data_IF_885202149875
#
_entry.id   IF_885202149875
#
_cell.length_a   1.000
_cell.length_b   1.000
_cell.length_c   1.000
_cell.angle_alpha   90.00
_cell.angle_beta   90.00
_cell.angle_gamma   90.00
#
_symmetry.space_group_name_H-M   'P 1'
#
loop_
_entity.id
_entity.type
_entity.pdbx_description
1 polymer ?
#
# COMPACT_ATOMS: atom_id res chain seq x y z
N UNK A 1 2.68 -18.95 27.87
CA UNK A 1 0.81 -18.85 27.95
C UNK A 1 0.50 -17.66 28.76
N UNK A 2 -0.27 -16.87 28.63
CA UNK A 2 -0.66 -15.81 29.72
C UNK A 2 -1.82 -16.14 30.16
N UNK A 3 -1.74 -16.32 31.50
CA UNK A 3 -2.89 -16.98 32.15
C UNK A 3 -3.79 -16.12 32.28
N UNK A 4 -5.03 -16.60 32.63
CA UNK A 4 -6.42 -15.72 32.89
C UNK A 4 -6.01 -14.11 33.73
N UNK A 5 -5.44 -14.06 35.24
CA UNK A 5 -5.22 -13.56 35.81
C UNK A 5 -4.12 -12.51 35.17
N UNK A 6 -3.59 -12.63 34.27
CA UNK A 6 -2.47 -11.95 33.61
C UNK A 6 -3.51 -11.00 32.94
N UNK A 7 -4.30 -11.78 31.70
CA UNK A 7 -5.12 -11.38 30.83
C UNK A 7 -6.32 -10.32 30.97
N UNK A 8 -6.56 -10.41 32.53
CA UNK A 8 -7.77 -9.73 33.20
C UNK A 8 -7.08 -8.41 33.64
N UNK A 9 -5.89 -8.41 33.93
CA UNK A 9 -4.97 -7.22 34.76
C UNK A 9 -4.52 -6.28 33.10
N UNK A 10 -3.84 -6.99 32.71
CA UNK A 10 -3.18 -6.29 31.41
C UNK A 10 -4.98 -5.65 30.30
N UNK A 11 -6.02 -6.17 30.36
CA UNK A 11 -7.25 -5.96 29.68
C UNK A 11 -7.74 -4.62 30.50
N UNK A 12 -8.24 -4.71 31.75
CA UNK A 12 -8.19 -3.67 32.55
C UNK A 12 -7.09 -2.33 32.84
N UNK A 13 -6.00 -2.07 33.03
CA UNK A 13 -4.65 -1.65 32.92
C UNK A 13 -5.22 -0.79 31.43
N UNK A 14 -5.47 -1.39 30.53
CA UNK A 14 -5.27 -1.07 28.98
C UNK A 14 -6.32 -0.04 29.00
N UNK A 15 -7.25 -0.03 29.30
CA UNK A 15 -8.86 1.00 29.63
C UNK A 15 -8.87 1.87 31.03
N UNK A 16 -7.75 1.63 31.54
CA UNK A 16 -7.53 2.81 32.51
C UNK A 16 -8.62 2.53 33.85
N UNK A 17 -9.24 1.35 34.10
CA UNK A 17 -9.88 1.04 34.84
C UNK A 17 -8.99 0.78 36.72
N UNK A 18 -10.00 0.67 37.15
CA UNK A 18 -9.08 0.56 39.07
C UNK A 18 -9.66 -0.99 39.41
N UNK A 19 -9.67 -1.97 39.95
CA UNK A 19 -10.49 -3.19 40.42
C UNK A 19 -11.56 -2.75 41.09
N UNK A 20 -11.51 -1.40 41.84
CA UNK A 20 -12.99 -1.04 42.21
C UNK A 20 -14.13 -0.96 40.98
N UNK A 21 -13.84 -0.06 39.99
CA UNK A 21 -14.96 0.78 38.73
C UNK A 21 -15.39 -0.94 37.81
N UNK A 22 -13.71 -1.93 38.13
CA UNK A 22 -14.39 -2.84 37.24
C UNK A 22 -15.70 -3.33 38.14
N UNK A 23 -15.43 -3.68 39.15
CA UNK A 23 -16.75 -4.89 40.09
C UNK A 23 -17.47 -3.80 40.17
N UNK A 24 -17.93 -2.30 40.13
CA UNK A 24 -18.93 -1.94 39.72
C UNK A 24 -19.52 -1.73 38.94
N UNK A 25 -18.83 -1.66 37.53
CA UNK A 25 -19.67 -1.98 36.25
C UNK A 25 -20.29 -3.41 35.78
N UNK A 26 -19.47 -4.35 36.67
CA UNK A 26 -19.47 -5.54 36.38
C UNK A 26 -21.03 -6.56 37.30
N UNK A 27 -21.25 -6.15 38.15
CA UNK A 27 -21.43 -6.27 39.79
C UNK A 27 -21.01 -7.31 40.49
N UNK A 28 -19.70 -7.24 40.16
CA UNK A 28 -18.80 -8.54 40.96
C UNK A 28 -18.25 -7.96 41.96
N UNK A 29 -17.92 -8.37 42.95
CA UNK A 29 -17.32 -7.86 44.05
C UNK A 29 -15.97 -7.10 43.90
N UNK A 30 -14.90 -6.34 44.21
CA UNK A 30 -13.91 -6.24 44.00
C UNK A 30 -12.78 -7.31 44.51
N UNK A 31 -12.79 -7.85 45.59
CA UNK A 31 -12.36 -9.07 46.34
C UNK A 31 -12.80 -10.03 45.29
N UNK A 32 -13.17 -10.36 44.74
CA UNK A 32 -13.74 -11.24 43.50
C UNK A 32 -12.61 -10.98 42.48
N UNK A 33 -12.84 -10.13 41.98
CA UNK A 33 -11.70 -9.19 40.39
C UNK A 33 -10.38 -9.32 41.36
N UNK A 34 -9.78 -8.93 42.58
CA UNK A 34 -8.64 -9.23 42.97
C UNK A 34 -8.58 -10.75 42.87
N UNK A 35 -9.20 -11.92 43.37
CA UNK A 35 -8.93 -13.54 43.70
C UNK A 35 -8.56 -13.64 42.11
N UNK A 36 -9.07 -13.16 41.28
CA UNK A 36 -9.55 -13.97 39.69
C UNK A 36 -7.94 -13.25 39.09
N UNK A 37 -7.15 -12.18 39.66
CA UNK A 37 -6.73 -10.92 38.77
C UNK A 37 -4.77 -11.74 40.08
N UNK A 38 -5.38 -12.49 40.77
CA UNK A 38 -4.04 -13.32 41.90
C UNK A 38 -3.78 -14.55 41.26
N UNK A 39 -4.80 -15.01 40.49
CA UNK A 39 -4.94 -16.60 39.96
C UNK A 39 -5.74 -16.96 40.91
N UNK A 40 -5.87 -16.88 42.00
CA UNK A 40 -6.64 -17.94 43.06
C UNK A 40 -8.22 -18.48 42.43
N UNK A 41 -9.13 -18.00 41.42
CA UNK A 41 -9.65 -18.07 41.01
C UNK A 41 -9.74 -18.38 38.93
N UNK A 42 -10.12 -19.85 38.66
CA UNK A 42 -9.24 -19.91 37.14
C UNK A 42 -10.69 -20.06 36.28
N UNK A 43 -12.08 -20.03 37.13
CA UNK A 43 -13.22 -20.20 36.66
C UNK A 43 -14.46 -18.96 36.98
N UNK A 44 -14.38 -17.72 36.74
CA UNK A 44 -14.98 -17.12 37.21
C UNK A 44 -16.68 -17.15 36.99
N UNK A 45 -17.96 -17.12 37.27
CA UNK A 45 -19.03 -17.38 37.33
C UNK A 45 -19.82 -16.29 36.24
N UNK A 46 -19.18 -15.28 36.33
CA UNK A 46 -19.60 -13.60 35.59
C UNK A 46 -18.56 -13.51 34.55
N UNK A 47 -17.71 -14.24 33.92
CA UNK A 47 -16.82 -13.75 33.05
C UNK A 47 -17.27 -13.09 31.76
N UNK A 48 -18.13 -13.87 31.57
CA UNK A 48 -19.25 -12.69 30.29
C UNK A 48 -19.14 -11.22 30.62
N UNK A 49 -19.52 -11.21 31.79
CA UNK A 49 -19.61 -9.34 32.28
C UNK A 49 -18.67 -9.16 32.40
N UNK A 50 -17.61 -9.85 32.69
CA UNK A 50 -15.94 -8.94 32.93
C UNK A 50 -15.50 -8.97 31.72
N UNK A 51 -15.76 -9.61 30.65
CA UNK A 51 -15.19 -9.85 29.17
C UNK A 51 -15.80 -8.83 28.64
N UNK A 52 -17.22 -8.21 28.16
CA UNK A 52 -17.91 -7.20 28.10
C UNK A 52 -17.69 -6.01 28.66
N UNK A 53 -17.43 -5.71 29.85
CA UNK A 53 -17.44 -4.74 30.60
C UNK A 53 -15.98 -4.07 30.32
N UNK A 54 -14.71 -5.21 29.62
CA UNK A 54 -13.13 -4.91 29.38
C UNK A 54 -13.01 -4.50 28.06
N UNK A 55 -14.17 -4.57 27.33
CA UNK A 55 -14.66 -4.92 25.70
C UNK A 55 -13.14 -5.61 24.57
N UNK A 56 -13.43 -6.89 25.67
CA UNK A 56 -12.67 -8.36 25.21
C UNK A 56 -13.46 -9.19 24.80
N UNK A 57 -13.07 -9.95 24.23
CA UNK A 57 -13.53 -11.08 23.69
C UNK A 57 -13.82 -12.53 25.02
N UNK A 58 -14.99 -12.74 25.28
CA UNK A 58 -14.85 -14.03 26.69
C UNK A 58 -14.17 -15.22 26.30
N UNK A 59 -13.91 -15.82 25.33
CA UNK A 59 -12.98 -16.62 24.81
C UNK A 59 -11.39 -16.56 24.88
N UNK A 60 -10.63 -15.11 24.32
CA UNK A 60 -9.86 -14.88 23.98
C UNK A 60 -9.44 -14.62 26.31
N UNK A 61 -10.49 -13.99 26.75
CA UNK A 61 -10.37 -13.99 28.08
C UNK A 61 -10.17 -14.79 29.17
N UNK A 62 -10.97 -15.68 28.63
CA UNK A 62 -10.95 -17.08 29.17
C UNK A 62 -10.31 -18.21 28.93
N UNK A 63 -9.57 -18.62 27.61
CA UNK A 63 -8.93 -19.30 26.87
C UNK A 63 -7.56 -18.74 26.58
N UNK A 64 -7.24 -17.21 26.39
CA UNK A 64 -5.91 -16.65 25.79
C UNK A 64 -6.33 -17.55 23.61
N UNK A 65 -7.41 -17.95 23.11
CA UNK A 65 -7.75 -17.90 21.91
C UNK A 65 -8.35 -16.52 21.17
N UNK A 66 -7.28 -16.34 20.58
CA UNK A 66 -7.86 -14.97 19.89
C UNK A 66 -8.89 -15.55 18.88
N UNK A 67 -10.23 -15.16 19.00
CA UNK A 67 -11.21 -15.35 17.93
C UNK A 67 -10.63 -14.90 16.77
N UNK A 68 -10.46 -14.90 15.74
CA UNK A 68 -10.26 -13.85 14.46
C UNK A 68 -11.53 -13.12 14.35
N UNK A 69 -10.79 -11.97 15.07
CA UNK A 69 -11.99 -10.52 14.54
C UNK A 69 -12.89 -11.16 13.08
N UNK A 70 -14.17 -11.45 13.38
CA UNK A 70 -14.82 -11.33 11.92
C UNK A 70 -14.50 -10.58 11.60
N UNK A 71 -14.60 -10.26 10.30
CA UNK A 71 -14.20 -9.43 9.21
C UNK A 71 -15.48 -8.35 9.35
N UNK A 72 -16.40 -8.06 10.32
CA UNK A 72 -17.51 -7.91 10.03
C UNK A 72 -17.82 -6.27 11.29
N UNK A 73 -16.50 -6.19 11.82
CA UNK A 73 -16.23 -4.98 12.73
C UNK A 73 -15.70 -3.92 12.42
N UNK A 74 -14.79 -4.24 11.10
CA UNK A 74 -14.03 -2.63 10.85
C UNK A 74 -15.20 -1.54 10.51
N UNK A 75 -15.10 -0.55 11.60
CA UNK A 75 -15.78 0.66 10.83
C UNK A 75 -14.92 1.23 9.96
N UNK A 76 -15.63 1.34 8.85
CA UNK A 76 -14.92 2.47 7.71
C UNK A 76 -14.44 3.73 8.71
N UNK A 77 -13.31 4.08 8.55
CA UNK A 77 -13.25 5.81 8.97
C UNK A 77 -13.06 6.00 7.80
N UNK A 78 -14.10 7.40 7.67
CA UNK A 78 -13.59 7.97 6.25
C UNK A 78 -11.98 8.76 6.41
N UNK A 79 -11.67 8.88 4.94
CA UNK A 79 -10.00 9.40 4.83
C UNK A 79 -9.60 10.14 5.32
N UNK A 80 -10.85 11.75 5.44
CA UNK A 80 -10.54 12.98 6.06
C UNK A 80 -9.90 12.64 7.41
N UNK A 81 -9.79 11.83 8.25
CA UNK A 81 -9.98 12.12 9.73
C UNK A 81 -8.89 11.13 9.71
N UNK A 82 -7.87 9.95 9.00
CA UNK A 82 -7.10 9.19 9.15
C UNK A 82 -5.81 10.08 8.54
N UNK A 83 -4.94 10.41 9.30
CA UNK A 83 -3.17 11.01 9.49
C UNK A 83 -2.45 9.57 9.35
N UNK A 84 -2.14 9.10 7.58
CA UNK A 84 -1.59 8.03 7.72
C UNK A 84 0.08 8.20 8.62
N UNK A 85 0.08 7.01 9.15
CA UNK A 85 1.56 7.14 10.08
C UNK A 85 2.69 7.24 9.16
N UNK A 86 3.67 8.36 9.30
CA UNK A 86 4.50 8.96 8.40
C UNK A 86 5.89 7.75 8.49
N UNK A 87 5.83 6.68 9.49
CA UNK A 87 6.66 5.75 10.03
C UNK A 87 6.33 4.30 8.57
N UNK A 88 5.64 4.52 8.66
CA UNK A 88 4.75 3.23 7.43
C UNK A 88 5.07 3.47 6.30
N UNK A 89 3.93 4.71 5.74
CA UNK A 89 3.81 5.54 5.03
C UNK A 89 4.50 6.59 4.12
N UNK A 90 4.75 6.83 3.42
CA UNK A 90 5.38 7.99 2.21
C UNK A 90 4.75 8.21 1.20
N UNK A 91 4.21 9.95 1.12
CA UNK A 91 3.43 10.10 0.34
C UNK A 91 4.53 10.22 -1.17
N UNK A 92 4.01 10.09 -2.40
CA UNK A 92 5.26 9.60 -3.53
C UNK A 92 3.79 10.86 -4.59
N UNK A 93 4.27 11.96 -5.43
CA UNK A 93 3.84 12.59 -6.23
C UNK A 93 3.74 11.58 -7.14
N UNK A 94 2.17 11.65 -8.04
CA UNK A 94 1.84 11.49 -8.63
C UNK A 94 1.85 12.71 -9.91
N UNK A 95 2.75 11.91 -10.96
CA UNK A 95 2.99 12.35 -12.39
C UNK A 95 1.39 12.44 -13.27
N UNK A 96 1.14 14.04 -13.77
CA UNK A 96 0.75 14.15 -15.08
C UNK A 96 1.79 15.22 -15.84
N UNK A 97 1.69 14.51 -17.26
CA UNK A 97 3.21 14.59 -17.85
C UNK A 97 2.16 15.53 -19.56
N UNK A 98 1.64 16.94 -19.25
CA UNK A 98 1.43 17.42 -19.94
C UNK A 98 2.15 17.99 -20.79
N UNK A 99 1.70 18.51 -22.09
CA UNK A 99 2.49 19.54 -22.85
C UNK A 99 1.96 20.77 -22.69
N UNK A 100 2.70 21.65 -22.58
CA UNK A 100 2.41 23.05 -22.84
C UNK A 100 2.92 23.18 -23.76
N UNK A 101 1.67 24.18 -24.91
CA UNK A 101 2.27 24.31 -26.10
C UNK A 101 3.03 25.91 -26.13
N UNK A 102 4.00 26.04 -25.72
CA UNK A 102 5.09 27.21 -25.70
C UNK A 102 4.40 27.73 -27.02
N UNK A 103 4.12 29.01 -27.39
CA UNK A 103 4.34 30.12 -28.22
C UNK A 103 6.02 30.58 -28.46
N UNK A 104 6.97 29.66 -29.02
CA UNK A 104 8.03 29.82 -29.91
C UNK A 104 8.80 28.39 -29.99
N UNK A 105 7.72 27.27 -30.72
CA UNK A 105 8.82 26.40 -31.31
C UNK A 105 9.27 25.28 -30.38
N UNK A 106 9.90 25.51 -28.67
CA UNK A 106 10.25 24.65 -27.87
C UNK A 106 9.02 23.91 -26.93
N UNK A 107 8.81 22.56 -27.02
CA UNK A 107 8.26 22.36 -26.27
C UNK A 107 8.33 22.00 -24.79
N UNK A 108 8.25 22.59 -24.02
CA UNK A 108 8.93 22.31 -22.57
C UNK A 108 7.65 21.24 -21.90
N UNK A 109 8.67 20.15 -22.18
CA UNK A 109 7.60 19.24 -21.17
C UNK A 109 7.72 19.40 -19.90
N UNK A 110 6.58 20.04 -19.16
CA UNK A 110 6.08 20.97 -17.71
C UNK A 110 5.41 19.12 -17.19
N UNK A 111 6.68 18.29 -16.47
CA UNK A 111 6.33 17.16 -15.39
C UNK A 111 5.13 18.45 -14.54
N UNK A 112 3.68 17.97 -14.22
CA UNK A 112 3.18 18.29 -13.58
C UNK A 112 2.91 17.69 -12.21
N UNK A 113 2.78 18.17 -11.17
CA UNK A 113 2.52 17.09 -9.58
C UNK A 113 1.14 17.42 -9.56
N UNK A 114 0.21 16.46 -9.86
CA UNK A 114 -1.69 16.39 -9.60
C UNK A 114 -2.20 15.46 -8.69
N UNK A 115 -1.33 15.31 -7.76
CA UNK A 115 -1.83 14.42 -6.69
C UNK A 115 -0.58 13.66 -5.81
N UNK A 116 -0.87 13.36 -4.73
CA UNK A 116 -0.50 12.08 -3.94
C UNK A 116 -0.26 10.77 -3.52
N UNK A 117 0.28 9.94 -3.88
CA UNK A 117 -0.03 8.35 -3.78
C UNK A 117 0.59 7.94 -2.28
N UNK A 118 -0.07 7.55 -1.29
CA UNK A 118 0.48 6.65 0.09
C UNK A 118 1.34 5.67 -0.69
N UNK A 119 2.10 5.19 -0.67
CA UNK A 119 2.94 4.22 -0.62
C UNK A 119 3.70 3.58 0.72
N UNK A 120 3.51 2.38 1.04
CA UNK A 120 3.82 1.76 1.92
C UNK A 120 5.32 1.71 1.87
N UNK A 121 6.16 2.20 2.84
CA UNK A 121 7.50 1.98 3.08
C UNK A 121 8.08 0.93 2.48
N UNK A 122 7.49 -0.27 3.89
CA UNK A 122 7.64 -1.94 3.42
C UNK A 122 7.76 -1.98 1.82
N UNK A 123 6.78 -1.43 1.33
CA UNK A 123 7.03 -2.32 -0.13
C UNK A 123 8.09 -1.39 -1.09
N UNK A 124 8.30 -0.19 -0.94
CA UNK A 124 10.00 0.26 -1.38
C UNK A 124 11.03 -0.50 -0.97
N UNK A 125 11.16 -1.17 0.15
CA UNK A 125 12.30 -1.57 1.13
C UNK A 125 12.40 -3.06 0.12
N UNK A 126 11.33 -3.44 0.17
CA UNK A 126 11.39 -4.67 -0.45
C UNK A 126 11.34 -4.92 -1.98
N UNK A 127 11.35 -3.56 -2.67
CA UNK A 127 11.64 -3.45 -4.12
C UNK A 127 13.03 -2.60 -4.26
N UNK A 128 13.64 -2.72 -3.12
CA UNK A 128 15.08 -1.97 -3.08
C UNK A 128 14.87 -0.60 -4.01
N UNK A 129 13.91 0.21 -3.39
CA UNK A 129 13.80 1.06 -4.17
C UNK A 129 13.63 3.00 -3.11
N UNK A 130 14.71 3.49 -3.66
CA UNK A 130 14.10 4.97 -2.37
C UNK A 130 13.12 5.60 -2.58
N UNK A 131 12.64 6.16 -1.94
CA UNK A 131 11.45 7.24 -2.07
C UNK A 131 11.03 8.30 -2.68
N UNK A 132 12.78 8.94 -2.88
CA UNK A 132 13.00 10.17 -3.76
C UNK A 132 12.76 10.00 -4.88
N UNK A 133 13.35 8.45 -5.45
CA UNK A 133 13.61 8.25 -7.07
C UNK A 133 11.87 7.63 -7.37
N UNK A 134 11.12 7.73 -6.73
CA UNK A 134 9.97 7.15 -7.22
C UNK A 134 8.62 8.35 -8.06
N UNK A 135 8.00 7.73 -8.67
CA UNK A 135 7.20 8.67 -9.05
C UNK A 135 5.91 7.88 -9.38
N UNK A 136 4.38 8.11 -9.02
CA UNK A 136 3.70 7.25 -9.55
C UNK A 136 3.13 7.82 -11.08
N UNK A 137 2.54 6.98 -11.79
CA UNK A 137 2.24 7.46 -13.47
C UNK A 137 0.61 6.68 -13.18
N UNK A 138 -0.09 7.32 -13.67
CA UNK A 138 -1.48 6.67 -14.30
C UNK A 138 -1.76 6.29 -15.45
N UNK A 139 -2.36 4.99 -15.47
CA UNK A 139 -2.20 4.52 -16.47
C UNK A 139 -3.50 4.56 -17.32
N UNK A 140 -3.55 4.75 -18.72
CA UNK A 140 -4.33 5.18 -19.50
C UNK A 140 -4.48 4.34 -20.86
N UNK A 141 -5.72 3.96 -21.20
CA UNK A 141 -5.76 3.38 -22.73
C UNK A 141 -5.86 1.68 -22.02
N UNK A 142 -6.01 0.52 -23.06
CA UNK A 142 -6.33 -0.69 -22.54
C UNK A 142 -4.99 -1.14 -23.27
N UNK A 143 -3.70 -0.47 -23.70
CA UNK A 143 -2.44 -1.39 -23.89
C UNK A 143 -1.85 -2.24 -23.35
N UNK A 144 -2.28 -2.59 -22.18
CA UNK A 144 -1.20 -3.46 -21.17
C UNK A 144 -2.53 -3.99 -20.52
N UNK A 145 -4.09 -4.03 -21.24
CA UNK A 145 -4.89 -5.51 -20.96
C UNK A 145 -4.22 -6.57 -20.92
N UNK A 146 -4.20 -7.66 -20.28
CA UNK A 146 -4.90 -7.94 -19.05
C UNK A 146 -4.21 -7.82 -17.69
N UNK A 147 -3.22 -7.39 -18.02
CA UNK A 147 -1.96 -7.07 -16.52
C UNK A 147 -2.57 -5.55 -16.28
N UNK A 148 -3.03 -4.65 -16.61
CA UNK A 148 -2.97 -3.64 -15.84
C UNK A 148 -4.18 -2.85 -16.77
N UNK A 149 -5.28 -2.01 -16.03
CA UNK A 149 -6.62 -1.64 -16.24
C UNK A 149 -6.26 -0.08 -16.62
N UNK A 150 -7.00 0.22 -17.65
CA UNK A 150 -6.91 2.18 -17.51
C UNK A 150 -7.75 3.04 -16.24
N UNK A 151 -7.23 3.24 -15.57
CA UNK A 151 -6.85 3.80 -14.01
C UNK A 151 -6.25 3.27 -13.24
N UNK A 152 -5.36 2.35 -13.56
CA UNK A 152 -4.50 2.15 -12.49
C UNK A 152 -3.50 2.70 -12.45
N UNK A 153 -2.80 2.93 -11.07
CA UNK A 153 -1.20 3.39 -11.00
C UNK A 153 -0.24 2.66 -10.59
N UNK A 154 0.80 2.67 -11.16
CA UNK A 154 2.31 2.12 -11.72
C UNK A 154 3.14 2.53 -10.50
N UNK A 155 4.07 2.56 -10.01
CA UNK A 155 5.15 3.24 -8.95
C UNK A 155 6.34 2.36 -10.28
N UNK A 156 7.45 3.72 -10.88
CA UNK A 156 8.61 4.16 -11.33
C UNK A 156 9.74 4.21 -10.70
N UNK A 157 10.68 3.71 -11.05
CA UNK A 157 11.85 3.90 -9.86
C UNK A 157 12.67 5.04 -11.45
N UNK A 158 12.73 6.36 -10.68
CA UNK A 158 13.20 6.87 -11.97
C UNK A 158 14.95 6.72 -11.85
N UNK A 159 15.51 5.88 -11.13
CA UNK A 159 16.83 5.75 -10.89
C UNK A 159 16.89 4.10 -11.78
N UNK A 160 16.41 3.56 -12.34
CA UNK A 160 16.67 2.63 -13.16
C UNK A 160 16.18 2.95 -14.49
N UNK A 161 17.24 3.91 -15.56
CA UNK A 161 17.17 4.02 -16.42
C UNK A 161 17.82 2.91 -17.17
N UNK A 162 18.80 2.55 -17.29
CA UNK A 162 19.94 1.99 -17.94
C UNK A 162 20.64 0.78 -16.65
N UNK A 163 20.54 -0.40 -17.48
CA UNK A 163 20.46 -0.73 -18.66
C UNK A 163 18.89 -1.77 -18.54
N UNK A 164 18.27 -1.49 -19.55
CA UNK A 164 16.92 -2.23 -19.94
C UNK A 164 17.15 -3.74 -19.58
N UNK A 165 16.36 -4.24 -18.36
CA UNK A 165 15.92 -5.53 -18.55
C UNK A 165 14.92 -6.00 -19.30
N UNK A 166 15.22 -7.23 -19.97
CA UNK A 166 14.22 -7.58 -21.29
C UNK A 166 12.87 -7.89 -20.60
N UNK A 167 12.02 -7.58 -21.32
CA UNK A 167 10.43 -8.20 -20.28
C UNK A 167 9.89 -6.84 -19.25
N UNK A 168 10.76 -6.27 -18.58
CA UNK A 168 10.57 -5.44 -17.43
C UNK A 168 9.69 -4.39 -17.96
N UNK A 169 8.45 -3.57 -17.30
CA UNK A 169 7.81 -2.64 -17.75
C UNK A 169 8.71 -1.24 -17.43
N UNK A 170 8.51 -0.32 -18.46
CA UNK A 170 9.20 1.14 -18.15
C UNK A 170 7.81 2.65 -18.05
N UNK A 171 7.98 3.25 -17.84
CA UNK A 171 8.12 4.40 -18.04
C UNK A 171 8.50 4.67 -19.12
N UNK A 172 8.19 5.48 -20.26
CA UNK A 172 8.98 6.63 -21.25
C UNK A 172 7.89 7.40 -21.73
N UNK A 173 9.35 8.02 -22.17
CA UNK A 173 8.57 9.68 -22.81
C UNK A 173 9.09 9.15 -24.49
N UNK A 174 7.78 9.15 -25.22
CA UNK A 174 7.97 8.90 -26.71
C UNK A 174 7.64 10.10 -27.06
N UNK A 175 7.94 11.19 -27.97
CA UNK A 175 8.39 12.00 -28.41
C UNK A 175 7.75 12.85 -27.08
N UNK A 176 6.06 13.17 -26.78
CA UNK A 176 5.39 14.05 -25.95
C UNK A 176 4.09 13.15 -25.26
N UNK A 177 4.10 12.01 -25.82
CA UNK A 177 3.61 10.69 -25.06
C UNK A 177 4.34 10.20 -23.75
N UNK A 178 3.79 10.21 -22.48
CA UNK A 178 4.04 9.06 -21.52
C UNK A 178 3.43 8.43 -21.65
N UNK A 179 4.18 6.96 -22.09
CA UNK A 179 3.78 5.39 -22.12
C UNK A 179 4.38 4.82 -21.22
N UNK A 180 3.92 3.65 -20.86
CA UNK A 180 4.24 2.44 -19.98
C UNK A 180 4.48 1.25 -21.01
N UNK A 181 5.09 0.86 -21.35
CA UNK A 181 5.24 -0.20 -22.19
C UNK A 181 6.58 -1.65 -21.97
N UNK A 182 6.91 -2.29 -22.82
CA UNK A 182 7.77 -3.22 -21.98
C UNK A 182 8.85 -3.02 -23.01
N UNK A 183 10.12 -3.47 -22.41
CA UNK A 183 11.28 -2.76 -23.21
C UNK A 183 12.05 -4.31 -23.35
N UNK A 184 12.55 -4.28 -24.72
CA UNK A 184 13.27 -5.83 -24.86
C UNK A 184 14.58 -4.92 -25.70
N UNK A 185 16.03 -5.27 -25.17
CA UNK A 185 17.31 -4.53 -26.13
C UNK A 185 17.25 -5.82 -26.96
N UNK A 186 17.60 -5.10 -28.42
CA UNK A 186 18.28 -5.92 -29.81
C UNK A 186 19.59 -5.84 -29.93
N UNK A 187 20.20 -6.62 -30.57
CA UNK A 187 21.21 -7.14 -30.64
C UNK A 187 22.26 -5.89 -31.08
N UNK A 188 21.68 -5.14 -31.70
CA UNK A 188 22.49 -3.63 -32.95
C UNK A 188 22.37 -2.39 -31.97
N UNK A 189 21.70 -2.72 -30.65
CA UNK A 189 21.56 -1.80 -29.54
C UNK A 189 19.85 -0.78 -30.18
N UNK A 190 19.59 -1.45 -30.72
CA UNK A 190 18.00 -0.97 -30.89
C UNK A 190 16.98 -1.59 -30.27
N UNK A 191 15.78 -1.48 -29.39
CA UNK A 191 14.81 -1.60 -28.96
C UNK A 191 13.21 -1.71 -29.29
N UNK A 192 12.94 -3.35 -29.17
CA UNK A 192 11.49 -3.11 -28.80
C UNK A 192 10.89 -2.90 -28.08
N UNK A 193 9.35 -1.97 -28.32
CA UNK A 193 8.65 -1.69 -27.59
C UNK A 193 7.37 -2.52 -27.17
N UNK A 194 6.87 -3.15 -26.54
CA UNK A 194 6.12 -4.32 -26.63
C UNK A 194 4.82 -3.74 -25.41
N UNK A 195 3.49 -4.15 -26.20
CA UNK A 195 2.58 -3.94 -25.46
C UNK A 195 2.03 -5.07 -24.28
N UNK A 196 1.32 -5.04 -23.49
CA UNK A 196 0.46 -6.43 -23.16
C UNK A 196 -0.74 -7.30 -24.41
N UNK A 197 -1.42 -6.58 -24.59
CA UNK A 197 -2.69 -6.18 -25.38
C UNK A 197 -1.77 -6.36 -27.48
N UNK A 198 -1.29 -7.59 -27.27
CA UNK A 198 -0.53 -7.34 -28.78
C UNK A 198 -1.17 -7.04 -29.72
N UNK A 199 -2.58 -7.89 -29.73
CA UNK A 199 -3.54 -7.59 -30.61
C UNK A 199 -3.86 -6.74 -31.45
N UNK A 200 -3.89 -5.80 -30.12
CA UNK A 200 -4.68 -3.99 -30.75
C UNK A 200 -3.41 -3.13 -31.17
N UNK A 201 -1.89 -3.97 -30.57
CA UNK A 201 -0.62 -3.10 -30.08
C UNK A 201 0.02 -3.42 -30.67
N UNK A 202 0.78 -3.73 -31.91
CA UNK A 202 1.68 -4.81 -32.50
C UNK A 202 3.16 -4.42 -31.88
N UNK A 203 4.09 -4.66 -31.36
CA UNK A 203 5.56 -4.41 -31.34
C UNK A 203 6.36 -3.61 -32.09
N UNK A 204 6.52 -2.36 -31.64
CA UNK A 204 7.02 -1.38 -32.37
C UNK A 204 8.69 -1.64 -32.24
N UNK A 205 9.74 -1.82 -33.10
CA UNK A 205 11.03 -1.63 -33.15
C UNK A 205 11.54 -0.75 -33.95
N UNK A 206 12.45 -0.39 -32.92
CA UNK A 206 13.15 0.88 -33.43
C UNK A 206 14.47 0.37 -32.82
N UNK A 207 15.28 1.30 -34.10
CA UNK A 207 16.86 1.26 -34.09
C UNK A 207 17.91 1.92 -33.34
N UNK A 208 18.89 1.79 -32.85
CA UNK A 208 19.48 2.67 -32.58
C UNK A 208 19.76 3.95 -32.54
N UNK A 209 19.38 4.43 -33.61
CA UNK A 209 19.41 5.89 -34.05
C UNK A 209 17.79 6.09 -33.47
N UNK A 210 16.77 5.43 -33.81
CA UNK A 210 15.31 5.82 -33.94
C UNK A 210 15.34 5.77 -32.19
N UNK A 211 16.03 4.94 -31.34
CA UNK A 211 16.14 4.91 -29.89
C UNK A 211 15.96 5.79 -29.32
N UNK A 212 17.10 6.40 -29.76
CA UNK A 212 17.95 7.74 -29.13
C UNK A 212 17.06 9.14 -29.44
N UNK A 213 16.78 9.41 -30.75
CA UNK A 213 16.04 10.71 -31.06
C UNK A 213 14.74 10.39 -30.36
N UNK A 214 13.91 9.32 -30.35
CA UNK A 214 12.43 9.44 -30.02
C UNK A 214 12.12 9.17 -28.83
N UNK A 215 12.95 8.08 -28.20
CA UNK A 215 12.14 7.43 -26.51
C UNK A 215 13.24 8.03 -25.55
N UNK A 216 12.22 8.66 -24.33
CA UNK A 216 13.66 9.12 -23.43
C UNK A 216 12.66 7.85 -22.56
N UNK A 217 14.09 7.31 -21.74
CA UNK A 217 13.52 6.21 -20.46
C UNK A 217 13.36 7.17 -19.35
N UNK A 218 12.23 6.71 -18.42
CA UNK A 218 11.84 7.42 -17.80
C UNK A 218 12.34 7.04 -16.27
N UNK A 219 11.99 5.38 -15.96
CA UNK A 219 12.10 4.45 -15.29
C UNK A 219 11.87 3.24 -15.60
N UNK A 220 12.25 1.96 -14.74
CA UNK A 220 11.57 0.78 -14.52
C UNK A 220 10.24 1.01 -13.64
N UNK A 221 9.12 0.35 -13.61
CA UNK A 221 8.16 -0.37 -13.22
C UNK A 221 8.65 -1.41 -12.04
N UNK A 222 8.38 -1.05 -10.77
CA UNK A 222 8.11 -1.98 -9.87
C UNK A 222 7.28 -2.88 -9.03
N UNK A 223 6.12 -1.90 -8.71
CA UNK A 223 4.45 -1.89 -8.24
C UNK A 223 3.40 -0.86 -9.15
N UNK A 224 2.35 -1.70 -8.87
CA UNK A 224 0.98 -1.14 -9.62
C UNK A 224 0.03 -1.43 -8.61
N UNK A 225 -0.79 -0.59 -8.66
CA UNK A 225 -2.57 -1.17 -8.16
C UNK A 225 -3.46 -1.51 -9.01
N UNK A 226 -4.21 -2.91 -8.93
CA UNK A 226 -4.84 -3.27 -9.97
C UNK A 226 -6.60 -2.74 -9.59
N UNK A 227 -7.06 -2.59 -10.28
CA UNK A 227 -8.81 -1.65 -9.65
C UNK A 227 -9.86 -3.13 -10.48
N UNK A 228 -10.41 -3.69 -10.24
CA UNK A 228 -11.78 -4.82 -11.03
C UNK A 228 -12.46 -3.80 -11.12
#
# INVERSE_FOLDING_TARGET
MSTLAKRLKTARERIGMTQAQLAEKTGVSQQSIAKIEKGETLQPRRIEKIAAALNVPQKWLQLGIEENASLVDYTVQEAESIKLDPDVFVDIPVLNIELSAGIGGTSETIESIVDWFPLRRFDLKKAGVCAKNVRIVKIWGNSLLPVLNNGDYVAVDTSQQAPIRDGDLYAIRDGVLLRVKILINKPDGGVIIRSFNKDEYPDEILTFSEKCTRIHIIGRVFWSTRTW
#
